data_IF_637239211290
#
_entry.id   IF_637239211290
#
_cell.length_a   1.000
_cell.length_b   1.000
_cell.length_c   1.000
_cell.angle_alpha   90.00
_cell.angle_beta   90.00
_cell.angle_gamma   90.00
#
_symmetry.space_group_name_H-M   'P 1'
#
loop_
_entity.id
_entity.type
_entity.pdbx_description
1 polymer ?
#
# COMPACT_ATOMS: atom_id res chain seq x y z
N UNK A 1 11.91 13.71 17.11
CA UNK A 1 10.77 11.97 16.67
C UNK A 1 11.60 11.56 15.52
N UNK A 2 12.11 10.77 15.53
CA UNK A 2 12.49 9.79 14.50
C UNK A 2 11.77 8.63 13.88
N UNK A 3 11.32 9.30 13.01
CA UNK A 3 10.28 8.60 12.11
C UNK A 3 10.69 7.30 11.70
N UNK A 4 10.10 6.22 12.01
CA UNK A 4 10.43 4.37 11.93
C UNK A 4 9.72 4.66 9.99
N UNK A 5 10.44 4.64 9.25
CA UNK A 5 9.96 4.02 7.55
C UNK A 5 9.19 2.87 7.46
N UNK A 6 9.40 1.51 8.44
CA UNK A 6 8.85 0.36 8.47
C UNK A 6 7.16 0.10 9.50
N UNK A 7 7.07 1.52 10.11
CA UNK A 7 5.99 1.57 10.55
C UNK A 7 4.53 2.12 10.09
N UNK A 8 3.65 1.77 9.69
CA UNK A 8 2.57 2.38 8.64
C UNK A 8 2.44 3.58 9.56
N UNK A 9 1.99 3.72 10.90
CA UNK A 9 1.47 4.89 11.56
C UNK A 9 2.47 6.21 11.55
N UNK A 10 3.71 5.53 11.46
CA UNK A 10 4.73 6.74 11.16
C UNK A 10 4.61 7.50 9.66
N UNK A 11 4.62 6.82 9.07
CA UNK A 11 3.95 6.55 7.55
C UNK A 11 2.74 7.52 6.85
N UNK A 12 1.72 7.59 7.35
CA UNK A 12 0.18 8.26 7.76
C UNK A 12 0.35 9.42 8.14
N UNK A 13 1.47 9.78 9.03
CA UNK A 13 1.97 10.71 9.81
C UNK A 13 2.74 11.64 8.51
N UNK A 14 3.82 11.52 7.89
CA UNK A 14 4.31 12.01 6.75
C UNK A 14 3.77 11.95 5.28
N UNK A 15 2.54 11.26 5.06
CA UNK A 15 1.98 10.92 3.47
C UNK A 15 0.48 11.35 4.27
N UNK A 16 -0.01 12.50 3.64
CA UNK A 16 -1.14 13.30 3.94
C UNK A 16 -2.47 12.56 2.90
N UNK A 17 -2.01 11.79 2.12
CA UNK A 17 -2.96 11.01 1.15
C UNK A 17 -2.91 9.79 2.08
N UNK A 18 -2.02 9.27 2.17
CA UNK A 18 -1.93 7.59 2.68
C UNK A 18 -0.37 6.91 1.77
N UNK A 19 -0.78 5.50 2.29
CA UNK A 19 0.34 4.70 0.95
C UNK A 19 -0.70 3.38 0.63
N UNK A 20 0.48 3.03 -0.39
CA UNK A 20 -0.55 1.59 -0.93
C UNK A 20 0.88 0.62 -1.30
N UNK A 21 0.64 -0.33 -0.93
CA UNK A 21 1.53 -1.71 -1.55
C UNK A 21 0.80 -2.91 -2.10
N UNK A 22 2.20 -3.29 -3.31
CA UNK A 22 1.26 -4.61 -3.82
C UNK A 22 1.92 -5.45 -3.90
N UNK A 23 1.49 -6.52 -2.97
CA UNK A 23 2.26 -8.08 -2.85
C UNK A 23 1.75 -9.02 -3.82
N UNK A 24 1.96 -10.16 -4.09
CA UNK A 24 1.77 -11.16 -4.57
C UNK A 24 1.36 -12.42 -3.93
N UNK A 25 -0.16 -12.51 -3.79
CA UNK A 25 -0.44 -13.93 -2.73
C UNK A 25 -0.14 -15.36 -3.50
N UNK A 26 -0.25 -16.66 -2.28
CA UNK A 26 0.32 -17.58 -2.62
C UNK A 26 -0.54 -18.19 -4.00
N UNK A 27 -1.59 -17.48 -4.77
CA UNK A 27 -1.79 -18.11 -5.59
C UNK A 27 -1.82 -17.64 -6.96
N UNK A 28 -0.71 -16.58 -6.71
CA UNK A 28 0.03 -16.11 -8.28
C UNK A 28 -0.67 -14.48 -8.38
N UNK A 29 -1.53 -14.15 -7.36
CA UNK A 29 -2.30 -13.34 -8.48
C UNK A 29 -1.68 -11.81 -7.29
N UNK A 30 -1.84 -10.50 -8.25
CA UNK A 30 -1.45 -9.49 -7.20
C UNK A 30 -2.61 -9.22 -5.97
N UNK A 31 -2.54 -8.63 -5.20
CA UNK A 31 -3.26 -7.82 -3.73
C UNK A 31 -2.51 -6.19 -3.88
N UNK A 32 -3.60 -5.16 -3.49
CA UNK A 32 -3.07 -4.49 -3.20
C UNK A 32 -3.44 -4.10 -1.90
N UNK A 33 -3.01 -3.75 -0.83
CA UNK A 33 -3.46 -2.99 0.16
C UNK A 33 -2.86 -1.54 0.23
N UNK A 34 -4.17 -1.07 0.92
CA UNK A 34 -4.46 0.85 1.14
C UNK A 34 -4.23 1.11 2.68
N UNK A 35 -3.35 2.18 2.53
CA UNK A 35 -3.56 2.52 4.20
C UNK A 35 -3.86 4.18 3.71
N UNK A 36 -4.85 4.84 4.91
CA UNK A 36 -5.49 6.15 4.47
C UNK A 36 -5.42 6.21 5.80
N UNK A 37 -4.78 7.66 6.00
CA UNK A 37 -5.15 8.22 7.81
C UNK A 37 -6.25 8.25 7.99
N UNK A 38 -6.43 8.19 9.61
CA UNK A 38 -8.27 8.02 9.97
C UNK A 38 -9.06 6.43 9.14
N UNK A 39 -8.81 5.85 8.33
CA UNK A 39 -9.34 4.56 7.49
C UNK A 39 -9.28 3.43 7.99
N UNK A 40 -10.05 2.27 7.87
CA UNK A 40 -9.12 1.28 7.93
C UNK A 40 -8.81 0.97 6.86
N UNK A 41 -7.83 0.20 7.03
CA UNK A 41 -7.12 -0.66 6.08
C UNK A 41 -7.97 -1.66 5.17
N UNK A 42 -7.89 -1.10 3.64
CA UNK A 42 -8.51 -1.37 2.34
C UNK A 42 -7.70 -2.68 1.62
N UNK A 43 -8.12 -3.76 0.98
CA UNK A 43 -7.61 -5.18 0.41
C UNK A 43 -8.15 -4.68 -0.63
N UNK A 44 -7.61 -4.77 -1.76
CA UNK A 44 -8.10 -5.02 -3.54
C UNK A 44 -7.51 -6.16 -4.19
N UNK A 45 -8.33 -7.41 -3.97
CA UNK A 45 -8.09 -8.59 -4.97
C UNK A 45 -8.21 -8.29 -6.22
N UNK A 46 -6.80 -8.14 -6.82
CA UNK A 46 -6.59 -7.59 -8.29
C UNK A 46 -6.82 -9.45 -9.09
N UNK A 47 -7.80 -9.39 -10.38
CA UNK A 47 -7.77 -10.38 -10.79
C UNK A 47 -6.91 -10.82 -12.04
N UNK A 48 -6.14 -10.11 -12.22
CA UNK A 48 -4.83 -10.10 -13.20
C UNK A 48 -3.88 -8.81 -13.01
N UNK A 49 -2.21 -9.19 -13.32
CA UNK A 49 -1.33 -7.82 -13.22
C UNK A 49 -1.88 -6.84 -14.18
N UNK A 50 -2.70 -6.54 -14.86
CA UNK A 50 -2.79 -5.52 -15.63
C UNK A 50 -4.30 -4.60 -14.80
N UNK A 51 -5.21 -5.06 -14.27
CA UNK A 51 -5.84 -4.76 -13.37
C UNK A 51 -4.91 -4.20 -12.07
N UNK A 52 -4.00 -4.71 -11.42
CA UNK A 52 -2.94 -3.94 -10.22
C UNK A 52 -2.57 -2.68 -10.56
N UNK A 53 -2.53 -3.08 -12.21
CA UNK A 53 -1.40 -1.38 -12.87
C UNK A 53 -2.52 -0.56 -12.66
N UNK A 54 -3.81 -0.69 -12.97
CA UNK A 54 -4.65 0.32 -13.05
C UNK A 54 -4.95 0.47 -11.70
N UNK A 55 -5.14 -0.07 -10.90
CA UNK A 55 -5.83 0.28 -9.45
C UNK A 55 -4.00 1.40 -9.02
N UNK A 56 -3.15 0.89 -9.27
CA UNK A 56 -2.11 1.17 -9.04
C UNK A 56 -2.18 3.12 -9.66
N UNK A 57 -2.32 3.21 -10.96
CA UNK A 57 -1.83 4.11 -11.70
C UNK A 57 -3.51 5.25 -10.77
N UNK A 58 -4.62 5.17 -10.71
CA UNK A 58 -5.89 5.33 -9.89
C UNK A 58 -5.15 5.80 -8.60
N UNK A 59 -4.82 5.24 -8.04
CA UNK A 59 -3.67 5.52 -6.49
C UNK A 59 -3.05 6.49 -6.71
N UNK A 60 -2.03 6.24 -7.42
CA UNK A 60 -1.14 7.54 -7.82
C UNK A 60 -1.85 8.80 -8.15
N UNK A 61 -2.73 8.71 -9.09
CA UNK A 61 -3.62 10.01 -9.73
C UNK A 61 -4.15 10.48 -8.25
N UNK A 62 -4.97 9.95 -7.30
CA UNK A 62 -4.97 10.61 -5.97
C UNK A 62 -3.72 11.21 -5.18
N UNK A 63 -2.72 11.09 -5.49
CA UNK A 63 -1.55 11.71 -4.99
C UNK A 63 -0.99 10.39 -3.68
N UNK A 64 -1.38 9.45 -3.51
CA UNK A 64 -1.22 8.30 -2.88
C UNK A 64 0.29 7.54 -3.09
N UNK A 65 0.98 8.08 -2.16
CA UNK A 65 2.79 6.65 -2.29
C UNK A 65 2.90 5.50 -2.20
N UNK A 66 3.01 5.01 -3.49
CA UNK A 66 3.63 3.10 -3.67
C UNK A 66 4.50 3.16 -2.98
N UNK A 67 4.93 2.15 -2.34
CA UNK A 67 5.45 1.13 -1.32
C UNK A 67 6.17 0.56 -2.29
N UNK A 68 7.44 0.17 -2.11
CA UNK A 68 8.57 -1.16 -2.74
C UNK A 68 8.56 -2.72 -1.80
N UNK A 69 8.19 -3.28 -2.34
CA UNK A 69 8.07 -4.86 -1.24
C UNK A 69 8.11 -4.23 -0.13
N UNK A 70 8.60 -5.42 0.48
CA UNK A 70 8.58 -5.56 2.00
C UNK A 70 8.98 -4.18 2.64
N UNK A 71 8.75 -2.93 2.58
CA UNK A 71 8.94 -1.58 2.88
C UNK A 71 7.82 -1.72 4.35
N UNK A 72 7.02 -2.43 4.69
CA UNK A 72 6.34 -2.96 5.90
C UNK A 72 6.92 -4.20 6.04
N UNK A 73 7.52 -4.25 7.12
CA UNK A 73 7.92 -5.49 7.70
C UNK A 73 7.52 -5.54 8.84
N UNK A 74 6.09 -6.76 8.65
CA UNK A 74 6.01 -7.13 9.57
C UNK A 74 6.59 -8.02 10.77
N UNK A 75 6.59 -6.92 11.97
CA UNK A 75 7.92 -8.16 12.88
C UNK A 75 7.08 -9.63 13.14
N UNK A 76 7.64 -10.61 13.12
CA UNK A 76 6.98 -11.93 13.39
C UNK A 76 6.31 -11.99 14.87
#
# INVERSE_FOLDING_TARGET
MSVNFRDIQDLLLIKPKGVFEIQTAPNGRPVVFVYRPGQPEETIFCLSPGHANQVRQELSDEGMTGLVGDALCQAP
#
